data_IF_438070036378
#
_entry.id   IF_438070036378
#
_cell.length_a   1.000
_cell.length_b   1.000
_cell.length_c   1.000
_cell.angle_alpha   90.00
_cell.angle_beta   90.00
_cell.angle_gamma   90.00
#
_symmetry.space_group_name_H-M   'P 1'
#
loop_
_entity.id
_entity.type
_entity.pdbx_description
1 polymer ?
#
# COMPACT_ATOMS: atom_id res chain seq x y z
N UNK A 1 -28.19 -10.61 6.66
CA UNK A 1 -27.08 -9.48 6.87
C UNK A 1 -27.33 -8.00 5.97
N UNK A 2 -27.20 -7.04 6.60
CA UNK A 2 -27.56 -5.69 5.72
C UNK A 2 -26.39 -6.06 4.22
N UNK A 3 -26.39 -5.14 3.38
CA UNK A 3 -25.49 -4.76 1.90
C UNK A 3 -24.43 -4.07 3.04
N UNK A 4 -24.36 -2.96 4.02
CA UNK A 4 -24.19 -2.29 4.92
C UNK A 4 -22.91 -3.42 5.78
N UNK A 5 -23.52 -4.25 6.20
CA UNK A 5 -22.54 -5.28 7.08
C UNK A 5 -21.44 -5.74 6.26
N UNK A 6 -21.45 -6.24 5.21
CA UNK A 6 -20.37 -6.57 3.77
C UNK A 6 -19.42 -5.25 3.35
N UNK A 7 -19.69 -4.42 3.89
CA UNK A 7 -18.96 -2.96 3.38
C UNK A 7 -18.10 -2.79 4.12
N UNK A 8 -18.25 -2.98 5.65
CA UNK A 8 -17.30 -2.47 6.73
C UNK A 8 -16.75 -4.21 6.76
N UNK A 9 -17.32 -4.79 7.29
CA UNK A 9 -16.26 -6.46 7.21
C UNK A 9 -14.63 -6.72 6.52
N UNK A 10 -15.22 -6.25 4.79
CA UNK A 10 -13.33 -6.55 4.35
C UNK A 10 -12.75 -5.27 4.78
N UNK A 11 -13.00 -4.33 5.21
CA UNK A 11 -11.62 -3.70 5.68
C UNK A 11 -11.46 -4.29 7.25
N UNK A 12 -12.24 -5.06 7.89
CA UNK A 12 -11.88 -5.88 9.40
C UNK A 12 -10.52 -6.88 8.79
N UNK A 13 -11.34 -7.78 8.06
CA UNK A 13 -10.76 -8.52 7.17
C UNK A 13 -9.55 -7.92 6.39
N UNK A 14 -9.19 -7.04 5.77
CA UNK A 14 -8.23 -6.46 5.28
C UNK A 14 -7.25 -5.84 5.83
N UNK A 15 -7.84 -5.40 7.05
CA UNK A 15 -6.45 -5.14 8.38
C UNK A 15 -6.01 -6.45 8.95
N UNK A 16 -6.40 -7.43 9.26
CA UNK A 16 -6.54 -8.62 10.04
C UNK A 16 -5.31 -9.60 8.86
N UNK A 17 -5.98 -9.30 7.65
CA UNK A 17 -4.69 -9.36 6.56
C UNK A 17 -3.48 -9.00 6.32
N UNK A 18 -3.44 -7.45 6.89
CA UNK A 18 -2.37 -6.63 7.22
C UNK A 18 -1.65 -7.34 8.36
N UNK A 19 -2.34 -7.38 9.10
CA UNK A 19 -1.57 -7.89 10.33
C UNK A 19 -0.74 -9.15 10.20
N UNK A 20 -1.51 -9.73 9.48
CA UNK A 20 -0.98 -11.21 9.51
C UNK A 20 0.12 -10.98 8.66
N UNK A 21 0.13 -10.27 7.51
CA UNK A 21 1.44 -10.21 6.34
C UNK A 21 2.20 -10.31 7.00
N UNK A 22 2.17 -8.90 8.21
CA UNK A 22 3.53 -8.27 8.90
C UNK A 22 4.02 -9.28 9.90
N UNK A 23 3.01 -10.02 10.58
CA UNK A 23 3.39 -10.87 11.40
C UNK A 23 4.09 -12.32 10.76
N UNK A 24 3.61 -13.12 9.93
CA UNK A 24 4.11 -13.97 8.93
C UNK A 24 5.19 -13.97 7.89
N UNK A 25 5.29 -12.16 7.42
CA UNK A 25 6.36 -12.04 6.18
C UNK A 25 7.18 -10.91 6.71
N UNK A 26 7.41 -10.57 7.95
CA UNK A 26 8.65 -10.17 8.74
C UNK A 26 9.37 -10.66 9.56
N UNK A 27 10.14 -11.99 8.69
CA UNK A 27 10.86 -12.42 10.25
C UNK A 27 11.39 -12.00 11.23
N UNK A 28 11.75 -12.60 12.40
CA UNK A 28 12.37 -12.10 13.16
C UNK A 28 13.73 -11.75 13.51
N UNK A 29 14.74 -11.59 12.60
CA UNK A 29 15.86 -11.13 12.43
C UNK A 29 15.50 -9.49 10.97
N UNK A 30 14.61 -9.60 10.85
CA UNK A 30 14.07 -8.18 10.02
C UNK A 30 14.58 -6.43 11.09
N UNK A 31 15.14 -5.94 10.43
CA UNK A 31 15.32 -4.50 11.21
C UNK A 31 14.62 -3.58 11.71
N UNK A 32 14.00 -2.97 12.59
CA UNK A 32 12.89 -2.83 13.37
C UNK A 32 12.57 -1.26 12.10
N UNK A 33 13.48 -0.57 11.54
CA UNK A 33 13.05 -0.12 10.90
C UNK A 33 11.94 -0.02 9.53
N UNK A 34 12.33 -1.88 9.36
CA UNK A 34 11.43 -2.37 7.74
C UNK A 34 10.13 -2.45 8.36
N UNK A 35 10.23 -2.62 9.92
CA UNK A 35 8.94 -2.68 10.21
C UNK A 35 8.32 -1.39 10.32
N UNK A 36 8.43 -0.40 10.68
CA UNK A 36 8.32 0.74 10.36
C UNK A 36 8.11 1.09 8.94
N UNK A 37 8.54 0.79 8.25
CA UNK A 37 7.94 1.03 6.80
C UNK A 37 6.85 0.46 6.23
N UNK A 38 7.11 -0.66 6.09
CA UNK A 38 6.13 -1.82 6.19
C UNK A 38 4.52 -0.95 6.48
N UNK A 39 4.38 -0.68 8.13
CA UNK A 39 3.46 -0.33 8.55
C UNK A 39 2.75 0.91 8.21
N UNK A 40 4.12 1.77 7.87
CA UNK A 40 3.72 3.58 6.89
C UNK A 40 2.61 3.09 5.65
N UNK A 41 3.55 1.99 4.59
CA UNK A 41 3.42 1.62 2.98
C UNK A 41 1.55 0.71 3.46
N UNK A 42 1.59 0.18 4.65
CA UNK A 42 0.44 -0.54 4.12
C UNK A 42 -1.17 0.20 5.02
N UNK A 43 -0.17 1.44 5.77
CA UNK A 43 -1.11 2.45 6.71
C UNK A 43 -1.56 3.26 5.22
N UNK A 44 -1.00 3.65 4.57
CA UNK A 44 -1.46 4.65 3.40
C UNK A 44 -2.65 3.84 2.66
N UNK A 45 -2.16 2.53 2.14
CA UNK A 45 -2.70 1.57 1.06
C UNK A 45 -3.98 1.27 1.86
N UNK A 46 -4.19 1.00 3.04
CA UNK A 46 -5.41 1.18 3.64
C UNK A 46 -6.37 2.63 4.19
N UNK A 47 -5.71 3.10 3.83
CA UNK A 47 -6.11 4.64 4.36
C UNK A 47 -6.92 4.94 2.84
N UNK A 48 -6.52 4.15 1.71
CA UNK A 48 -6.38 5.09 0.57
C UNK A 48 -7.90 4.04 0.00
N UNK A 49 -7.90 2.55 0.20
CA UNK A 49 -8.80 1.51 -0.11
C UNK A 49 -10.34 2.09 1.11
N UNK A 50 -10.26 2.87 1.92
CA UNK A 50 -11.36 3.68 2.70
C UNK A 50 -11.66 4.56 2.00
N UNK A 51 -10.61 5.35 1.46
CA UNK A 51 -11.04 6.93 1.28
C UNK A 51 -11.66 6.31 -0.13
N UNK A 52 -11.60 5.59 -1.43
CA UNK A 52 -12.13 5.29 -2.48
C UNK A 52 -13.28 4.60 -2.28
N UNK A 53 -13.68 4.23 -1.06
CA UNK A 53 -15.40 3.40 -1.22
C UNK A 53 -16.38 4.27 -0.76
N UNK A 54 -15.35 5.06 0.32
CA UNK A 54 -16.60 5.83 1.29
C UNK A 54 -16.54 7.51 0.46
N UNK A 55 -15.49 7.72 0.61
CA UNK A 55 -15.19 9.47 0.69
C UNK A 55 -15.17 9.76 -1.03
N UNK A 56 -15.39 8.68 -2.11
CA UNK A 56 -15.03 8.69 -3.30
C UNK A 56 -13.79 10.11 -3.68
N UNK A 57 -12.91 10.17 -3.39
CA UNK A 57 -12.16 11.07 -2.94
C UNK A 57 -11.71 11.89 -4.30
N UNK A 58 -11.10 13.18 -4.47
CA UNK A 58 -11.02 13.85 -5.41
C UNK A 58 -10.19 13.43 -6.31
N UNK A 59 -9.88 13.04 -7.96
CA UNK A 59 -8.93 12.36 -8.27
C UNK A 59 -7.80 13.07 -8.30
N UNK A 60 -6.89 14.33 -7.32
CA UNK A 60 -6.03 14.94 -7.22
C UNK A 60 -5.35 14.09 -6.07
N UNK A 61 -6.45 13.69 -5.02
CA UNK A 61 -6.31 13.38 -3.81
C UNK A 61 -6.07 11.75 -3.78
N UNK A 62 -6.42 11.18 -4.87
CA UNK A 62 -6.28 9.95 -5.03
C UNK A 62 -5.06 9.92 -6.11
N UNK A 63 -4.67 10.32 -6.56
CA UNK A 63 -3.20 10.65 -7.55
C UNK A 63 -2.35 10.94 -6.61
N UNK A 64 -2.27 11.50 -4.98
CA UNK A 64 -1.09 12.16 -4.50
C UNK A 64 -1.09 10.96 -3.60
N UNK A 65 -2.38 10.27 -3.15
CA UNK A 65 -2.22 8.68 -2.77
C UNK A 65 -1.21 7.61 -3.28
N UNK A 66 -1.14 7.41 -4.30
CA UNK A 66 -0.51 6.48 -5.40
C UNK A 66 0.78 7.21 -5.39
N UNK A 67 0.95 8.63 -5.23
CA UNK A 67 2.55 8.92 -5.48
C UNK A 67 3.05 8.62 -4.01
N UNK A 68 2.51 8.49 -3.03
CA UNK A 68 3.02 8.62 -1.58
C UNK A 68 3.10 6.97 -1.22
N UNK A 69 2.44 6.30 -1.74
CA UNK A 69 2.64 4.76 -2.35
C UNK A 69 3.98 4.26 -2.46
N UNK A 70 4.54 5.30 -3.81
CA UNK A 70 5.46 4.71 -4.16
C UNK A 70 6.59 5.53 -3.88
N UNK A 71 6.53 6.48 -3.01
CA UNK A 71 7.64 7.42 -2.32
C UNK A 71 7.86 6.15 -1.18
N UNK A 72 6.97 5.98 -1.06
CA UNK A 72 6.86 4.72 0.43
C UNK A 72 7.77 3.18 0.23
N UNK A 73 7.15 2.65 -1.38
CA UNK A 73 8.11 1.76 -1.96
C UNK A 73 9.23 1.81 -1.87
N UNK A 74 9.76 3.36 -2.70
CA UNK A 74 11.38 3.33 -2.81
C UNK A 74 12.01 3.51 -1.87
N UNK A 75 11.19 4.46 -0.68
CA UNK A 75 12.03 4.61 0.41
C UNK A 75 12.38 2.68 1.22
N UNK A 76 11.70 2.14 1.17
CA UNK A 76 11.78 0.53 1.85
C UNK A 76 12.84 -0.48 0.67
N UNK A 77 12.28 0.16 -0.49
CA UNK A 77 13.45 -0.47 -1.62
C UNK A 77 14.99 -0.07 -0.91
N UNK A 78 15.57 1.47 -0.74
CA UNK A 78 16.36 1.75 -0.41
C UNK A 78 17.02 0.69 1.19
N UNK A 79 16.23 1.04 1.76
CA UNK A 79 16.89 0.69 3.21
C UNK A 79 16.61 -1.17 2.85
N UNK A 80 15.81 -1.64 2.40
CA UNK A 80 16.28 -3.13 2.10
C UNK A 80 17.38 -3.85 1.20
N UNK A 81 17.77 -2.42 0.57
CA UNK A 81 18.78 -2.86 -0.36
C UNK A 81 20.34 -2.42 1.32
N UNK A 82 20.49 -1.70 1.35
CA UNK A 82 21.42 -1.06 2.76
C UNK A 82 21.21 -2.56 3.61
N UNK A 83 20.17 -3.22 4.38
CA UNK A 83 20.03 -4.41 5.17
C UNK A 83 20.52 -5.65 4.12
N UNK A 84 20.07 -5.33 2.81
CA UNK A 84 20.25 -6.83 2.35
C UNK A 84 19.45 -7.35 2.50
N UNK A 85 18.00 -7.09 2.65
CA UNK A 85 16.70 -8.02 2.67
C UNK A 85 16.04 -8.31 1.77
N UNK A 86 16.40 -9.82 1.11
CA UNK A 86 16.36 -9.84 -0.36
C UNK A 86 14.33 -9.61 -0.28
N UNK A 87 13.84 -10.49 0.50
CA UNK A 87 12.00 -10.38 0.15
C UNK A 87 11.75 -8.93 0.60
N UNK A 88 12.16 -8.06 1.44
CA UNK A 88 11.62 -6.75 1.18
C UNK A 88 11.96 -5.97 0.12
N UNK A 89 13.13 -6.47 -0.86
CA UNK A 89 13.64 -5.82 -1.98
C UNK A 89 12.44 -6.14 -2.97
N UNK A 90 12.54 -7.49 -2.95
CA UNK A 90 11.47 -7.88 -4.11
C UNK A 90 10.25 -7.24 -4.06
N UNK A 91 9.63 -7.11 -2.67
CA UNK A 91 8.66 -6.80 -2.24
C UNK A 91 8.07 -5.51 -3.33
N UNK A 92 9.48 -4.72 -2.73
CA UNK A 92 9.15 -2.76 -2.30
C UNK A 92 9.15 -2.23 -4.28
N UNK A 93 9.91 -3.36 -5.26
CA UNK A 93 9.97 -3.38 -6.76
C UNK A 93 9.07 -3.58 -7.01
N UNK A 94 7.78 -4.88 -6.74
CA UNK A 94 6.98 -5.26 -7.59
C UNK A 94 5.82 -4.10 -7.13
N UNK A 95 5.53 -3.48 -6.01
CA UNK A 95 4.95 -2.76 -5.35
C UNK A 95 4.93 -1.23 -6.52
N UNK A 96 6.21 -0.95 -6.21
CA UNK A 96 6.54 0.61 -6.67
C UNK A 96 6.44 0.22 -8.31
N UNK A 97 6.36 -0.84 -8.95
CA UNK A 97 5.87 -1.14 -10.57
C UNK A 97 4.40 -1.08 -10.67
N UNK A 98 3.91 -1.87 -9.66
CA UNK A 98 2.46 -1.56 -9.96
C UNK A 98 1.52 -1.01 -9.66
N UNK A 99 1.86 0.18 -8.50
CA UNK A 99 1.14 1.52 -7.74
C UNK A 99 1.74 2.46 -9.13
N UNK A 100 2.85 1.86 -10.34
CA UNK A 100 3.44 3.43 -10.71
C UNK A 100 2.25 3.65 -12.16
N UNK A 101 2.50 1.32 -12.44
CA UNK A 101 0.99 1.46 -13.64
C UNK A 101 -0.59 2.06 -13.35
N UNK A 102 -0.51 1.73 -12.09
CA UNK A 102 -2.08 2.33 -11.65
C UNK A 102 -2.35 3.80 -11.54
N UNK A 103 -0.84 4.31 -11.31
CA UNK A 103 -1.11 6.25 -11.62
C UNK A 103 -0.83 6.41 -12.92
N UNK A 104 -0.24 5.75 -13.57
CA UNK A 104 -0.06 5.91 -15.15
C UNK A 104 -1.72 5.48 -15.93
N UNK A 105 -2.27 4.66 -15.38
CA UNK A 105 -3.54 4.55 -15.55
C UNK A 105 -4.41 5.45 -14.99
N UNK A 106 -4.56 6.02 -14.11
CA UNK A 106 -5.29 7.16 -13.76
C UNK A 106 -5.32 8.13 -14.63
N UNK A 107 -4.02 8.61 -14.49
CA UNK A 107 -3.67 10.34 -15.49
C UNK A 107 -4.27 9.94 -16.73
N UNK A 108 -3.75 8.55 -17.43
CA UNK A 108 -4.14 8.93 -18.83
C UNK A 108 -5.97 8.66 -19.38
N UNK A 109 -6.38 7.85 -18.55
CA UNK A 109 -8.15 8.47 -18.21
C UNK A 109 -8.77 9.29 -18.54
N UNK A 110 -7.93 10.56 -17.60
CA UNK A 110 -8.14 11.80 -17.45
C UNK A 110 -8.17 12.43 -18.92
N UNK A 111 -6.77 12.06 -19.40
CA UNK A 111 -6.84 12.65 -20.59
C UNK A 111 -7.69 12.23 -21.79
N UNK A 112 -8.81 11.76 -21.70
CA UNK A 112 -9.81 11.20 -22.39
C UNK A 112 -11.00 11.52 -22.01
N UNK A 113 -11.32 12.14 -21.21
CA UNK A 113 -12.56 12.79 -20.29
C UNK A 113 -12.34 14.14 -20.80
#
# INVERSE_FOLDING_TARGET
MSKNSYKYLKYIALFILIIQALYLGIPDSVEPVLVYEYILFFGFAYLFAILQDFFNPSEKTAILLRVALIISSIIMAITSIYYKEMFTIIFSIIMTIGISFSLHLAIKHKQKD
#
